data_IF_863080360264
#
_entry.id   IF_863080360264
#
_cell.length_a   1.000
_cell.length_b   1.000
_cell.length_c   1.000
_cell.angle_alpha   90.00
_cell.angle_beta   90.00
_cell.angle_gamma   90.00
#
_symmetry.space_group_name_H-M   'P 1'
#
loop_
_entity.id
_entity.type
_entity.pdbx_description
1 polymer ?
#
# COMPACT_ATOMS: atom_id res chain seq x y z
N UNK A 1 -32.08 73.94 -20.59
CA UNK A 1 -30.88 73.83 -21.21
C UNK A 1 -29.49 72.93 -20.94
N UNK A 2 -29.11 72.36 -21.67
CA UNK A 2 -28.72 70.86 -21.56
C UNK A 2 -27.23 71.05 -21.08
N UNK A 3 -27.09 70.15 -19.63
CA UNK A 3 -26.01 69.84 -19.74
C UNK A 3 -24.99 68.30 -20.12
N UNK A 4 -24.01 68.56 -20.45
CA UNK A 4 -23.73 66.84 -20.80
C UNK A 4 -23.27 66.59 -20.05
N UNK A 5 -23.36 65.40 -20.39
CA UNK A 5 -22.69 63.65 -19.33
C UNK A 5 -20.81 63.54 -19.95
N UNK A 6 -20.59 63.66 -18.19
CA UNK A 6 -18.95 62.98 -18.41
C UNK A 6 -18.88 61.75 -18.33
N UNK A 7 -18.86 60.56 -19.27
CA UNK A 7 -18.68 59.08 -18.91
C UNK A 7 -16.63 59.16 -18.75
N UNK A 8 -16.58 59.23 -17.05
CA UNK A 8 -15.04 58.57 -17.25
C UNK A 8 -14.91 57.55 -17.27
N UNK A 9 -13.88 57.27 -18.35
CA UNK A 9 -13.28 56.09 -18.68
C UNK A 9 -12.44 55.74 -17.76
N UNK A 10 -12.93 54.99 -16.90
CA UNK A 10 -11.60 53.81 -16.11
C UNK A 10 -10.34 53.52 -16.76
N UNK A 11 -9.42 53.75 -16.41
CA UNK A 11 -7.96 53.74 -17.18
C UNK A 11 -8.05 51.87 -16.65
N UNK A 12 -7.24 51.30 -18.08
CA UNK A 12 -7.59 49.84 -18.19
C UNK A 12 -6.50 48.99 -16.80
N UNK A 13 -5.71 50.45 -16.28
CA UNK A 13 -5.08 49.89 -14.60
C UNK A 13 -5.80 49.86 -13.87
N UNK A 14 -6.89 50.08 -13.58
CA UNK A 14 -7.73 50.51 -12.07
C UNK A 14 -8.47 48.76 -12.22
N UNK A 15 -8.98 48.33 -13.43
CA UNK A 15 -9.65 46.91 -13.92
C UNK A 15 -8.59 46.04 -14.09
N UNK A 16 -7.46 46.18 -14.32
CA UNK A 16 -6.33 45.24 -14.28
C UNK A 16 -5.71 44.82 -12.67
N UNK A 17 -5.94 46.09 -11.41
CA UNK A 17 -6.20 45.72 -9.87
C UNK A 17 -7.46 45.23 -9.03
N UNK A 18 -8.46 45.63 -9.62
CA UNK A 18 -9.54 44.90 -9.59
C UNK A 18 -9.65 43.35 -10.26
N UNK A 19 -9.58 42.89 -10.75
CA UNK A 19 -9.09 41.40 -10.78
C UNK A 19 -7.63 40.86 -10.28
N UNK A 20 -6.43 41.63 -10.16
CA UNK A 20 -5.90 40.74 -9.22
C UNK A 20 -6.60 40.85 -7.70
N UNK A 21 -7.10 42.01 -7.22
CA UNK A 21 -7.75 42.06 -5.74
C UNK A 21 -8.62 40.76 -5.66
N UNK A 22 -9.59 40.44 -7.08
CA UNK A 22 -10.68 39.46 -6.73
C UNK A 22 -9.85 38.19 -7.04
N UNK A 23 -8.84 38.07 -7.51
CA UNK A 23 -8.32 36.57 -7.97
C UNK A 23 -7.27 36.55 -6.30
N UNK A 24 -6.83 37.34 -5.81
CA UNK A 24 -6.36 37.27 -4.46
C UNK A 24 -7.19 36.55 -3.24
N UNK A 25 -8.33 37.62 -3.37
CA UNK A 25 -9.59 36.85 -2.46
C UNK A 25 -9.78 35.44 -2.60
N UNK A 26 -10.40 35.11 -3.92
CA UNK A 26 -10.90 34.29 -4.55
C UNK A 26 -9.00 33.03 -3.91
N UNK A 27 -8.34 33.44 -4.15
CA UNK A 27 -7.41 32.68 -3.77
C UNK A 27 -6.99 32.30 -1.88
N UNK A 28 -7.47 33.39 -1.65
CA UNK A 28 -7.42 33.53 -0.14
C UNK A 28 -8.90 33.10 0.86
N UNK A 29 -10.09 32.45 0.16
CA UNK A 29 -10.98 31.92 0.39
C UNK A 29 -11.38 30.57 -0.37
N UNK A 30 -10.30 30.25 -1.37
CA UNK A 30 -10.13 28.81 -1.56
C UNK A 30 -8.73 28.13 -0.13
N UNK A 31 -8.25 28.94 0.00
CA UNK A 31 -6.94 28.76 1.22
C UNK A 31 -7.63 28.62 2.20
N UNK A 32 -8.73 29.14 2.80
CA UNK A 32 -9.47 28.90 3.63
C UNK A 32 -10.07 27.85 4.07
N UNK A 33 -10.61 26.69 2.97
CA UNK A 33 -11.08 25.75 2.77
C UNK A 33 -10.59 24.83 2.53
N UNK A 34 -9.40 24.47 2.44
CA UNK A 34 -8.71 23.44 2.56
C UNK A 34 -8.00 23.20 4.18
N UNK A 35 -9.37 21.96 4.07
CA UNK A 35 -9.12 20.85 5.61
C UNK A 35 -7.89 20.75 6.18
N UNK A 36 -7.29 21.45 7.32
CA UNK A 36 -6.28 20.87 7.73
C UNK A 36 -6.23 19.86 8.40
N UNK A 37 -6.29 18.44 7.96
CA UNK A 37 -6.11 17.01 8.15
C UNK A 37 -5.76 16.90 9.05
N UNK A 38 -4.43 17.71 8.95
CA UNK A 38 -3.94 16.53 10.82
C UNK A 38 -4.51 17.16 11.69
N UNK A 39 -5.08 18.75 12.16
CA UNK A 39 -5.32 19.10 13.13
C UNK A 39 -7.12 18.77 13.24
N UNK A 40 -8.14 18.43 11.92
CA UNK A 40 -8.73 18.43 12.36
C UNK A 40 -9.21 16.69 12.36
N UNK A 41 -7.68 15.84 12.29
CA UNK A 41 -8.05 14.38 12.58
C UNK A 41 -7.44 14.29 13.94
N UNK A 42 -6.54 14.92 14.63
CA UNK A 42 -6.39 14.98 15.64
C UNK A 42 -7.46 15.31 16.70
N UNK A 43 -8.45 16.05 16.82
CA UNK A 43 -9.58 16.13 17.28
C UNK A 43 -10.19 15.70 17.40
N UNK A 44 -10.89 14.36 16.10
CA UNK A 44 -11.91 13.64 15.66
C UNK A 44 -11.27 12.52 16.49
N UNK A 45 -9.58 11.93 16.80
CA UNK A 45 -9.68 10.86 17.30
C UNK A 45 -9.85 10.78 18.96
N UNK A 46 -9.98 12.59 19.60
CA UNK A 46 -10.27 12.68 20.43
C UNK A 46 -11.61 12.22 20.70
N UNK A 47 -12.48 12.62 19.82
CA UNK A 47 -13.99 12.29 20.02
C UNK A 47 -14.38 10.49 19.88
N UNK A 48 -13.69 10.12 18.85
CA UNK A 48 -14.19 8.80 18.76
C UNK A 48 -13.29 8.08 19.53
N UNK A 49 -12.03 8.25 20.59
CA UNK A 49 -11.88 7.82 21.63
C UNK A 49 -11.24 6.50 21.19
N UNK A 50 -11.22 5.95 19.85
CA UNK A 50 -10.43 4.57 18.94
C UNK A 50 -11.77 4.50 17.93
N UNK A 51 -10.81 3.57 16.37
CA UNK A 51 -11.61 3.68 15.21
C UNK A 51 -12.61 2.47 15.38
N UNK A 52 -12.31 1.32 16.17
CA UNK A 52 -12.85 -0.34 16.33
C UNK A 52 -13.60 -0.01 17.69
N UNK A 53 -14.74 -1.08 17.44
CA UNK A 53 -15.23 -1.54 19.00
C UNK A 53 -15.05 -2.81 18.80
N UNK A 54 -15.97 -3.89 19.97
CA UNK A 54 -16.00 -4.86 20.22
C UNK A 54 -17.56 -5.30 20.10
N UNK A 55 -18.04 -5.91 19.13
CA UNK A 55 -19.76 -6.11 19.13
C UNK A 55 -19.64 -7.41 19.21
N UNK A 56 -21.05 -8.02 20.49
CA UNK A 56 -21.13 -8.98 20.80
C UNK A 56 -22.41 -9.22 19.27
N UNK A 57 -22.48 -10.42 19.13
CA UNK A 57 -23.12 -11.23 17.73
C UNK A 57 -24.50 -12.02 18.19
N UNK A 58 -24.34 -12.31 19.32
CA UNK A 58 -25.89 -12.82 19.30
C UNK A 58 -26.24 -12.36 20.89
N UNK A 59 -27.37 -12.65 21.47
CA UNK A 59 -28.38 -11.62 22.19
C UNK A 59 -27.96 -12.52 23.30
N UNK A 60 -28.03 -11.44 24.55
CA UNK A 60 -27.70 -12.05 25.80
C UNK A 60 -28.72 -11.79 26.31
N UNK A 61 -29.81 -12.22 26.64
CA UNK A 61 -31.25 -11.37 26.79
C UNK A 61 -32.09 -12.19 28.05
N UNK A 62 -32.06 -13.55 27.84
CA UNK A 62 -32.60 -14.65 28.89
C UNK A 62 -31.47 -15.46 29.44
N UNK A 63 -32.31 -16.16 30.41
CA UNK A 63 -31.68 -17.22 30.82
C UNK A 63 -31.05 -18.23 29.61
N UNK A 64 -31.58 -18.43 29.11
CA UNK A 64 -31.38 -19.38 27.72
C UNK A 64 -30.55 -18.56 27.04
N UNK A 65 -30.88 -17.70 26.58
CA UNK A 65 -29.30 -17.29 25.40
C UNK A 65 -27.84 -17.26 26.42
N UNK A 66 -28.52 -17.22 27.72
CA UNK A 66 -26.92 -17.05 28.27
C UNK A 66 -26.40 -18.58 28.43
N UNK A 67 -27.48 -19.14 28.86
CA UNK A 67 -26.92 -21.04 28.74
C UNK A 67 -26.34 -21.41 27.25
N UNK A 68 -27.09 -20.95 26.19
CA UNK A 68 -26.55 -21.40 24.70
C UNK A 68 -25.13 -20.60 24.50
N UNK A 69 -24.89 -19.43 25.23
CA UNK A 69 -23.85 -18.45 24.33
C UNK A 69 -22.46 -18.61 25.30
N UNK A 70 -22.95 -18.69 26.84
CA UNK A 70 -21.97 -19.45 27.51
C UNK A 70 -21.90 -21.44 28.38
N UNK A 71 -22.38 -20.76 29.95
CA UNK A 71 -22.48 -22.09 30.28
C UNK A 71 -23.68 -22.37 30.76
N UNK A 72 -24.72 -23.86 30.33
CA UNK A 72 -23.06 -24.83 29.89
C UNK A 72 -23.47 -25.11 28.79
N UNK A 73 -23.97 -24.66 27.79
CA UNK A 73 -24.23 -24.99 26.35
C UNK A 73 -22.49 -24.80 25.53
N UNK A 74 -21.25 -24.02 26.35
CA UNK A 74 -20.47 -23.41 24.87
C UNK A 74 -19.63 -24.41 25.34
N UNK A 75 -19.48 -25.82 26.36
CA UNK A 75 -18.85 -27.16 26.56
C UNK A 75 -18.44 -27.66 25.41
N UNK A 76 -19.98 -27.63 24.82
CA UNK A 76 -20.06 -28.41 23.15
C UNK A 76 -19.08 -28.07 22.24
N UNK A 77 -19.61 -27.00 21.75
CA UNK A 77 -18.38 -26.76 20.85
C UNK A 77 -16.73 -26.90 21.17
N UNK A 78 -16.42 -26.43 22.34
CA UNK A 78 -15.10 -26.51 23.21
C UNK A 78 -14.23 -27.91 22.37
N UNK A 79 -15.07 -29.58 22.84
CA UNK A 79 -14.87 -30.60 22.85
C UNK A 79 -15.14 -30.46 21.66
N UNK A 80 -15.92 -30.62 20.36
CA UNK A 80 -16.03 -30.26 19.09
C UNK A 80 -14.54 -30.15 18.73
N UNK A 81 -14.11 -29.07 18.92
CA UNK A 81 -12.80 -27.76 18.61
C UNK A 81 -11.53 -29.13 19.26
N UNK A 82 -11.57 -29.70 20.77
CA UNK A 82 -10.71 -30.23 20.80
C UNK A 82 -10.26 -31.55 20.09
N UNK A 83 -11.57 -32.24 19.35
CA UNK A 83 -11.16 -33.45 18.48
C UNK A 83 -10.88 -33.21 17.26
N UNK A 84 -10.96 -31.82 16.94
CA UNK A 84 -10.62 -31.70 15.88
C UNK A 84 -10.38 -30.26 15.22
N UNK A 85 -9.54 -29.41 15.01
CA UNK A 85 -9.07 -28.02 15.72
C UNK A 85 -9.12 -26.95 14.29
N UNK A 86 -9.52 -27.85 13.05
CA UNK A 86 -10.33 -27.23 12.08
C UNK A 86 -11.85 -26.53 12.21
N UNK A 87 -11.95 -27.34 13.06
CA UNK A 87 -13.95 -26.77 13.23
C UNK A 87 -13.80 -25.89 14.08
N UNK A 88 -12.36 -25.01 14.87
CA UNK A 88 -12.20 -23.27 15.16
C UNK A 88 -12.56 -22.16 14.23
N UNK A 89 -12.41 -22.91 13.38
CA UNK A 89 -12.70 -22.19 11.72
C UNK A 89 -14.26 -21.99 11.54
N UNK A 90 -15.42 -22.98 11.97
CA UNK A 90 -16.84 -23.11 11.66
C UNK A 90 -17.25 -22.53 12.94
N UNK A 91 -17.05 -22.86 14.30
CA UNK A 91 -17.52 -22.73 15.57
C UNK A 91 -16.91 -21.47 16.08
N UNK A 92 -15.93 -20.47 15.60
CA UNK A 92 -15.41 -19.16 16.41
C UNK A 92 -15.12 -18.14 15.00
N UNK A 93 -14.87 -16.95 15.51
CA UNK A 93 -14.63 -15.69 14.83
C UNK A 93 -13.02 -16.13 14.16
N UNK A 94 -12.36 -16.60 14.39
CA UNK A 94 -11.38 -17.35 13.92
C UNK A 94 -11.37 -17.37 12.05
N UNK A 95 -12.00 -18.39 11.28
CA UNK A 95 -12.42 -17.62 10.00
C UNK A 95 -12.39 -16.49 9.40
N UNK A 96 -12.84 -15.21 10.46
CA UNK A 96 -12.72 -14.17 9.29
C UNK A 96 -12.03 -13.02 10.37
N UNK A 97 -10.93 -13.61 11.44
CA UNK A 97 -10.36 -12.55 12.00
C UNK A 97 -9.10 -12.28 11.41
N UNK A 98 -8.27 -11.05 11.67
CA UNK A 98 -7.25 -10.81 11.17
C UNK A 98 -6.16 -10.01 12.53
N UNK A 99 -5.32 -10.54 12.84
CA UNK A 99 -4.22 -9.75 13.39
C UNK A 99 -3.95 -8.75 12.32
N UNK A 100 -3.64 -7.19 13.18
CA UNK A 100 -2.86 -6.50 12.29
C UNK A 100 -1.87 -6.02 12.85
N UNK A 101 -0.09 -6.30 12.70
CA UNK A 101 0.23 -6.92 14.08
C UNK A 101 2.03 -5.19 13.90
N UNK A 102 2.29 -4.59 14.65
CA UNK A 102 3.41 -3.37 14.43
C UNK A 102 4.42 -3.66 16.24
N UNK A 103 5.73 -3.51 15.29
CA UNK A 103 6.12 -3.23 16.40
C UNK A 103 6.48 -1.33 16.26
N UNK A 104 6.24 -0.79 15.46
CA UNK A 104 6.06 0.84 15.71
C UNK A 104 7.64 1.37 14.90
N UNK A 105 8.25 0.43 14.53
CA UNK A 105 9.29 1.04 13.87
C UNK A 105 9.58 1.79 12.65
N UNK A 106 8.70 1.71 11.89
CA UNK A 106 8.91 2.65 10.89
C UNK A 106 7.10 2.96 9.98
N UNK A 107 6.54 3.69 11.40
CA UNK A 107 5.25 4.14 10.94
C UNK A 107 5.32 5.25 10.17
N UNK A 108 4.56 5.52 9.12
CA UNK A 108 4.05 6.17 7.53
C UNK A 108 5.93 6.79 6.96
N UNK A 109 6.01 8.18 7.51
CA UNK A 109 6.81 8.74 7.50
C UNK A 109 7.76 9.68 8.56
N UNK A 110 7.21 8.92 9.99
CA UNK A 110 7.41 9.23 11.28
C UNK A 110 8.53 8.15 11.54
N UNK A 111 8.31 7.16 11.12
CA UNK A 111 10.11 5.80 11.50
C UNK A 111 10.18 5.51 12.26
N UNK A 112 10.39 5.42 13.38
CA UNK A 112 10.42 4.67 14.70
C UNK A 112 9.91 5.41 16.20
N UNK A 113 8.60 5.51 15.99
CA UNK A 113 7.88 6.23 16.97
C UNK A 113 7.48 5.37 18.28
N UNK A 114 7.71 3.57 18.14
CA UNK A 114 7.28 2.51 18.98
C UNK A 114 5.58 2.65 18.80
N UNK A 115 5.34 1.10 19.80
CA UNK A 115 4.35 0.34 19.13
C UNK A 115 3.09 0.93 19.25
N UNK A 116 2.91 1.48 20.71
CA UNK A 116 1.49 2.32 21.32
C UNK A 116 1.56 3.42 20.18
N UNK A 117 2.52 4.09 19.97
CA UNK A 117 2.39 5.36 19.11
C UNK A 117 2.18 5.27 17.80
N UNK A 118 1.82 4.04 17.28
CA UNK A 118 1.55 3.02 15.77
C UNK A 118 0.28 2.81 15.77
N UNK A 119 -0.84 2.50 16.93
CA UNK A 119 -1.93 1.99 17.72
C UNK A 119 -2.70 3.16 16.51
N UNK A 120 -2.96 4.30 16.24
CA UNK A 120 -4.19 4.90 15.59
C UNK A 120 -3.34 4.49 14.04
N UNK A 121 -2.93 3.98 13.29
CA UNK A 121 -2.41 3.40 12.47
C UNK A 121 -2.72 2.20 12.07
N UNK A 122 -2.80 1.16 13.14
CA UNK A 122 -3.40 0.23 13.52
C UNK A 122 -4.47 -0.07 13.25
N UNK A 123 -5.53 0.61 13.98
CA UNK A 123 -6.63 0.87 13.93
C UNK A 123 -7.12 1.17 12.67
N UNK A 124 -6.82 2.07 11.64
CA UNK A 124 -7.03 2.78 10.76
C UNK A 124 -6.89 1.59 9.45
N UNK A 125 -5.80 1.08 10.03
CA UNK A 125 -5.38 -0.16 8.93
C UNK A 125 -7.01 -1.53 8.91
N UNK A 126 -7.40 -1.66 10.93
CA UNK A 126 -8.41 -2.51 10.77
C UNK A 126 -9.46 -2.10 10.25
N UNK A 127 -10.04 -0.39 10.33
CA UNK A 127 -11.23 0.13 9.63
C UNK A 127 -11.17 0.05 8.19
N UNK A 128 -10.02 -0.02 7.31
CA UNK A 128 -10.25 -0.42 6.09
C UNK A 128 -10.29 -2.15 5.67
N UNK A 129 -9.65 -2.71 6.32
CA UNK A 129 -10.16 -4.33 6.47
C UNK A 129 -11.74 -4.42 6.13
N UNK A 130 -12.15 -3.78 7.77
CA UNK A 130 -13.42 -4.08 7.81
C UNK A 130 -14.04 -3.55 6.12
N UNK A 131 -14.07 -2.32 6.01
CA UNK A 131 -15.05 -1.49 5.59
C UNK A 131 -14.75 -1.61 3.90
N UNK A 132 -13.54 -2.40 3.15
CA UNK A 132 -13.24 -3.01 1.71
C UNK A 132 -13.08 -4.75 1.55
N UNK A 133 -13.21 -5.37 2.68
CA UNK A 133 -13.26 -6.79 2.80
C UNK A 133 -13.90 -7.07 3.16
N UNK A 134 -14.70 -6.56 3.97
CA UNK A 134 -15.40 -7.64 5.09
C UNK A 134 -14.72 -8.40 6.21
N UNK A 135 -13.21 -7.81 6.64
CA UNK A 135 -12.56 -8.69 7.24
C UNK A 135 -12.75 -8.13 8.44
N UNK A 136 -12.44 -8.86 9.62
CA UNK A 136 -12.78 -8.32 11.11
C UNK A 136 -11.03 -8.61 11.79
N UNK A 137 -10.65 -7.23 11.89
CA UNK A 137 -9.23 -7.35 12.30
C UNK A 137 -8.96 -6.33 13.55
N UNK A 138 -7.91 -7.37 13.90
CA UNK A 138 -7.73 -6.50 15.66
C UNK A 138 -6.26 -6.35 15.51
N UNK A 139 -6.02 -4.98 16.08
CA UNK A 139 -4.96 -3.85 16.13
C UNK A 139 -3.93 -4.76 17.30
N UNK A 140 -2.63 -5.04 16.97
CA UNK A 140 -1.45 -5.38 18.30
C UNK A 140 -0.47 -5.06 17.83
N UNK A 141 0.12 -4.19 19.33
CA UNK A 141 1.34 -3.55 19.60
C UNK A 141 2.17 -4.53 20.03
N UNK A 142 3.41 -4.82 19.51
CA UNK A 142 4.42 -5.53 20.23
C UNK A 142 5.62 -5.03 20.54
N UNK A 143 6.03 -4.62 21.85
CA UNK A 143 7.37 -3.80 22.35
C UNK A 143 8.55 -4.77 22.25
N UNK A 144 8.83 -5.04 21.35
CA UNK A 144 10.17 -6.16 20.93
C UNK A 144 11.00 -5.30 19.62
N UNK A 145 12.19 -4.71 19.91
CA UNK A 145 12.69 -4.97 18.23
C UNK A 145 13.46 -6.52 18.35
N UNK A 146 13.99 -7.23 19.19
CA UNK A 146 14.35 -8.26 18.97
C UNK A 146 13.32 -9.28 17.69
N UNK A 147 13.96 -9.93 16.86
CA UNK A 147 13.19 -10.51 15.99
C UNK A 147 12.86 -12.52 16.67
N UNK A 148 13.50 -12.65 17.27
CA UNK A 148 12.76 -13.89 18.48
C UNK A 148 12.00 -13.76 19.35
N UNK A 149 12.11 -12.60 20.00
CA UNK A 149 10.96 -12.57 20.90
C UNK A 149 9.74 -11.73 20.25
N UNK A 150 9.90 -11.11 19.13
CA UNK A 150 8.50 -10.78 17.95
C UNK A 150 7.95 -12.36 17.43
N UNK A 151 8.72 -12.97 16.93
CA UNK A 151 8.07 -14.37 16.31
C UNK A 151 7.81 -15.07 17.26
N UNK A 152 7.92 -15.31 18.30
CA UNK A 152 7.75 -16.13 19.43
C UNK A 152 6.00 -15.77 19.99
N UNK A 153 6.24 -14.60 20.48
CA UNK A 153 5.11 -13.27 20.77
C UNK A 153 3.96 -13.83 20.23
N UNK A 154 4.07 -13.21 18.29
CA UNK A 154 2.92 -13.59 17.60
C UNK A 154 2.66 -14.91 17.07
N UNK A 155 3.27 -15.52 17.32
CA UNK A 155 3.29 -17.70 16.89
C UNK A 155 2.50 -18.02 18.29
N UNK A 156 2.69 -17.87 19.35
CA UNK A 156 1.81 -17.85 20.63
C UNK A 156 0.58 -17.71 20.44
N UNK A 157 0.14 -16.26 19.96
CA UNK A 157 -1.33 -16.01 19.52
C UNK A 157 -1.74 -16.34 18.65
N UNK A 158 -1.11 -17.07 17.39
CA UNK A 158 -1.82 -17.00 15.92
C UNK A 158 -2.90 -18.12 15.95
N UNK A 159 -3.39 -18.94 16.73
CA UNK A 159 -3.79 -19.80 16.97
C UNK A 159 -5.68 -19.45 17.35
N UNK A 160 -5.39 -18.13 17.45
CA UNK A 160 -6.35 -16.70 17.66
C UNK A 160 -7.24 -16.21 16.60
N UNK A 161 -6.37 -16.28 15.49
CA UNK A 161 -6.61 -15.58 14.19
C UNK A 161 -6.97 -16.29 12.41
N UNK A 162 -7.06 -15.85 11.79
CA UNK A 162 -7.47 -16.58 10.28
C UNK A 162 -6.35 -16.16 9.14
N UNK A 163 -5.67 -15.36 10.11
CA UNK A 163 -4.11 -14.85 9.10
C UNK A 163 -3.88 -13.57 9.68
N UNK A 164 -2.59 -13.08 9.72
CA UNK A 164 -1.80 -12.14 9.83
C UNK A 164 -1.48 -11.42 8.74
N UNK A 165 -1.49 -9.66 8.92
CA UNK A 165 -1.27 -8.64 8.57
C UNK A 165 -0.17 -7.95 9.38
N UNK A 166 1.25 -8.07 9.24
CA UNK A 166 2.18 -7.22 9.70
C UNK A 166 2.43 -5.95 8.50
N UNK A 167 2.59 -4.68 9.86
CA UNK A 167 2.31 -3.68 9.34
C UNK A 167 4.03 -2.22 9.93
N UNK A 168 4.17 -1.71 9.30
CA UNK A 168 4.99 -0.66 9.76
C UNK A 168 6.54 -1.63 10.56
N UNK A 169 6.87 -2.36 10.15
CA UNK A 169 8.03 -2.43 10.86
C UNK A 169 9.25 -2.48 9.56
N UNK A 170 10.65 -2.04 10.33
CA UNK A 170 11.69 -1.64 9.69
C UNK A 170 12.24 -2.76 9.19
N UNK A 171 13.17 -2.66 8.21
CA UNK A 171 13.30 -3.27 6.93
C UNK A 171 15.20 -3.17 7.83
N UNK A 172 15.91 -4.00 8.11
CA UNK A 172 15.86 -5.38 6.89
C UNK A 172 15.08 -6.64 7.63
N UNK A 173 14.91 -6.12 9.12
CA UNK A 173 13.77 -7.04 10.24
C UNK A 173 12.32 -7.69 9.41
N UNK A 174 11.93 -6.57 8.72
CA UNK A 174 10.53 -7.00 8.34
C UNK A 174 10.53 -8.40 7.69
N UNK A 175 11.92 -8.69 7.14
CA UNK A 175 11.88 -9.80 6.11
C UNK A 175 11.98 -10.86 6.49
N UNK A 176 12.96 -10.75 7.76
CA UNK A 176 13.39 -12.24 8.84
C UNK A 176 11.95 -12.46 9.34
N UNK A 177 11.40 -11.45 9.86
CA UNK A 177 10.39 -11.79 10.77
C UNK A 177 8.93 -11.89 9.70
N UNK A 178 8.71 -11.84 8.99
CA UNK A 178 8.04 -12.44 7.98
C UNK A 178 8.00 -14.15 7.71
N UNK A 179 9.61 -14.41 7.29
CA UNK A 179 10.13 -15.63 6.81
C UNK A 179 9.84 -16.51 7.78
N UNK A 180 10.03 -16.17 9.29
CA UNK A 180 10.01 -17.10 10.47
C UNK A 180 8.29 -17.25 10.85
N UNK A 181 7.78 -16.12 10.91
CA UNK A 181 6.51 -16.39 11.29
C UNK A 181 5.59 -17.22 10.14
N UNK A 182 6.07 -17.41 8.69
CA UNK A 182 5.59 -18.38 7.80
C UNK A 182 5.89 -19.85 8.19
N UNK A 183 6.72 -19.87 8.59
CA UNK A 183 7.69 -21.42 8.94
C UNK A 183 7.08 -21.73 10.05
N UNK A 184 6.67 -20.92 11.28
CA UNK A 184 6.35 -21.49 12.38
C UNK A 184 4.69 -21.89 12.89
N UNK A 185 3.79 -20.41 11.93
CA UNK A 185 2.70 -20.16 11.84
C UNK A 185 1.50 -21.57 11.04
N UNK A 186 0.64 -21.69 11.07
CA UNK A 186 -0.22 -22.41 10.45
C UNK A 186 -1.45 -21.37 9.55
N UNK A 187 -1.07 -19.88 9.20
CA UNK A 187 -2.47 -19.39 8.80
C UNK A 187 -1.28 -18.51 7.57
N UNK A 188 -1.87 -17.88 7.18
CA UNK A 188 -1.09 -17.04 6.21
C UNK A 188 -0.55 -15.70 7.00
N UNK A 189 0.49 -15.07 6.94
CA UNK A 189 0.99 -13.93 6.96
C UNK A 189 1.61 -13.14 5.76
N UNK A 190 1.46 -11.66 6.13
CA UNK A 190 1.33 -10.90 4.98
C UNK A 190 2.14 -9.62 5.50
N UNK A 191 2.95 -9.32 4.99
CA UNK A 191 3.21 -7.51 5.43
C UNK A 191 2.83 -6.74 4.10
N UNK A 192 1.95 -5.74 4.64
CA UNK A 192 1.48 -4.89 3.53
C UNK A 192 2.31 -3.99 3.10
N UNK A 193 3.36 -3.37 3.80
CA UNK A 193 4.29 -2.13 3.22
C UNK A 193 4.79 -2.76 2.19
N UNK A 194 5.37 -4.24 2.35
CA UNK A 194 6.38 -5.16 0.99
C UNK A 194 5.20 -5.28 -0.09
N UNK A 195 4.03 -6.18 0.18
CA UNK A 195 3.55 -7.07 -0.74
C UNK A 195 2.07 -6.27 -1.57
N UNK A 196 1.47 -5.40 -0.48
CA UNK A 196 0.72 -4.54 -0.43
C UNK A 196 1.05 -3.57 -1.66
N UNK A 197 2.25 -2.91 -1.58
CA UNK A 197 2.82 -1.73 -2.78
C UNK A 197 3.10 -2.55 -3.70
N UNK A 198 3.63 -3.86 -3.59
CA UNK A 198 4.37 -4.32 -4.55
C UNK A 198 2.97 -4.80 -5.88
N UNK A 199 1.83 -5.14 -5.33
CA UNK A 199 0.45 -5.67 -6.11
C UNK A 199 0.69 -4.37 -6.78
N UNK A 200 -0.05 -3.54 -6.19
CA UNK A 200 -0.40 -1.78 -7.15
C UNK A 200 0.42 -1.39 -7.61
N UNK A 201 1.81 -1.47 -7.08
CA UNK A 201 2.92 -1.05 -8.58
C UNK A 201 2.86 -2.08 -9.56
N UNK A 202 2.75 -3.17 -9.75
CA UNK A 202 2.39 -4.05 -10.57
C UNK A 202 1.29 -3.77 -11.43
N UNK A 203 0.28 -3.51 -11.27
CA UNK A 203 -1.04 -3.53 -11.12
C UNK A 203 -0.88 -1.91 -12.75
N UNK A 204 -0.37 -0.98 -11.85
CA UNK A 204 -0.81 0.63 -12.58
C UNK A 204 0.59 0.37 -13.58
N UNK A 205 2.10 -0.28 -13.47
CA UNK A 205 2.96 -0.51 -14.21
C UNK A 205 2.27 -1.12 -15.98
N UNK A 206 1.44 -2.63 -15.66
CA UNK A 206 0.57 -3.15 -16.65
C UNK A 206 0.11 -2.28 -17.49
N UNK A 207 -0.73 -1.43 -16.99
CA UNK A 207 -1.59 -0.36 -17.56
C UNK A 207 -0.46 0.82 -18.12
N UNK A 208 0.28 0.77 -17.32
CA UNK A 208 0.85 2.37 -17.92
C UNK A 208 1.53 1.82 -19.14
N UNK A 209 2.39 0.96 -19.10
CA UNK A 209 3.33 0.46 -20.34
C UNK A 209 2.29 -0.13 -21.58
N UNK A 210 0.76 -0.46 -21.22
CA UNK A 210 0.14 -0.37 -22.58
C UNK A 210 -0.45 0.93 -22.95
N UNK A 211 -0.38 2.18 -21.96
CA UNK A 211 -0.51 3.51 -22.26
C UNK A 211 0.43 3.99 -23.52
N UNK A 212 2.12 3.74 -23.41
CA UNK A 212 3.18 4.39 -23.50
C UNK A 212 3.83 3.07 -24.96
N UNK A 213 2.81 2.26 -25.15
CA UNK A 213 3.06 1.03 -26.10
C UNK A 213 4.48 0.31 -25.72
N UNK A 214 4.86 0.12 -24.55
CA UNK A 214 6.27 -0.05 -24.30
C UNK A 214 6.05 -1.98 -23.58
N UNK A 215 6.74 -2.64 -24.04
CA UNK A 215 6.62 -4.21 -23.57
C UNK A 215 7.46 -4.35 -22.00
N UNK A 216 7.00 -5.21 -21.19
CA UNK A 216 7.74 -5.21 -20.09
C UNK A 216 9.15 -6.26 -20.03
N UNK A 217 9.69 -7.03 -21.13
CA UNK A 217 11.05 -7.55 -21.52
C UNK A 217 11.94 -6.44 -22.10
N UNK A 218 11.20 -5.35 -22.06
CA UNK A 218 11.92 -4.29 -23.26
C UNK A 218 12.44 -2.95 -22.28
N UNK A 219 11.68 -2.71 -21.21
CA UNK A 219 12.12 -1.64 -19.87
C UNK A 219 13.31 -1.94 -19.42
N UNK A 220 13.89 -0.59 -19.10
CA UNK A 220 14.61 -0.56 -18.12
C UNK A 220 13.88 0.51 -16.48
N UNK A 221 14.02 -0.80 -15.80
CA UNK A 221 13.50 0.10 -14.34
C UNK A 221 14.32 0.49 -13.79
N UNK A 222 14.32 1.86 -12.89
CA UNK A 222 14.91 2.60 -11.99
C UNK A 222 14.38 2.66 -10.79
N UNK A 223 14.61 2.52 -9.69
CA UNK A 223 14.13 2.41 -8.07
C UNK A 223 14.61 3.40 -7.65
N UNK A 224 14.23 4.57 -6.74
CA UNK A 224 14.86 4.98 -5.63
C UNK A 224 14.08 4.66 -4.32
N UNK A 225 14.99 4.18 -3.51
CA UNK A 225 14.76 3.25 -2.45
C UNK A 225 15.30 1.53 -2.56
N UNK A 226 15.62 1.18 -1.17
CA UNK A 226 15.90 -0.20 -1.36
C UNK A 226 15.86 -0.80 0.29
N UNK A 227 14.66 -0.45 0.87
CA UNK A 227 13.66 -0.37 1.69
C UNK A 227 12.80 -1.37 1.34
N UNK A 228 11.39 -2.16 2.72
CA UNK A 228 10.72 -3.06 2.18
C UNK A 228 10.09 -3.19 0.93
N UNK A 229 9.27 -1.78 0.71
CA UNK A 229 8.47 -1.76 -0.72
C UNK A 229 9.26 -1.56 -1.40
N UNK A 230 10.47 -1.40 -1.79
CA UNK A 230 11.09 -1.17 -3.06
C UNK A 230 11.78 -2.82 -2.93
N UNK A 231 12.08 -3.52 -2.18
CA UNK A 231 12.56 -5.04 -2.35
C UNK A 231 11.57 -5.62 -3.23
N UNK A 232 10.33 -5.86 -1.99
CA UNK A 232 9.05 -6.52 -2.89
C UNK A 232 8.82 -6.29 -4.06
N UNK A 233 8.60 -4.60 -4.23
CA UNK A 233 8.21 -4.41 -5.77
C UNK A 233 9.41 -5.07 -6.79
N UNK A 234 10.88 -5.01 -6.54
CA UNK A 234 11.25 -5.24 -7.36
C UNK A 234 11.55 -6.88 -7.52
N UNK A 235 11.54 -7.60 -6.60
CA UNK A 235 11.17 -9.23 -6.32
C UNK A 235 9.44 -9.28 -7.14
N UNK A 236 8.82 -8.62 -7.07
CA UNK A 236 7.24 -9.06 -7.96
C UNK A 236 7.07 -8.57 -9.47
N UNK A 237 8.54 -7.07 -9.59
CA UNK A 237 8.30 -7.49 -10.56
C UNK A 237 9.50 -8.51 -11.79
N UNK A 238 10.61 -8.78 -10.98
CA UNK A 238 11.30 -9.90 -11.56
C UNK A 238 10.38 -11.24 -11.76
N UNK A 239 9.72 -11.41 -10.85
CA UNK A 239 8.46 -12.79 -10.93
C UNK A 239 7.25 -12.51 -12.14
N UNK A 240 7.07 -11.56 -12.77
CA UNK A 240 6.25 -10.38 -13.54
C UNK A 240 6.94 -10.76 -14.39
N UNK A 241 8.12 -10.93 -15.11
CA UNK A 241 9.27 -10.88 -16.08
C UNK A 241 10.07 -9.89 -16.72
N UNK A 242 9.84 -8.48 -15.96
CA UNK A 242 10.44 -7.67 -15.67
C UNK A 242 12.14 -7.93 -15.77
N UNK A 243 12.89 -7.78 -16.71
CA UNK A 243 14.28 -8.18 -16.43
C UNK A 243 14.99 -7.30 -16.29
N UNK A 244 15.33 -5.90 -16.55
CA UNK A 244 16.21 -4.98 -16.31
C UNK A 244 15.57 -4.06 -15.58
N UNK A 245 16.04 -4.58 -14.10
CA UNK A 245 15.78 -3.53 -12.38
C UNK A 245 16.79 -2.94 -12.24
N UNK A 246 17.51 -1.42 -12.03
CA UNK A 246 17.96 -1.00 -11.52
C UNK A 246 17.50 -0.35 -10.05
N UNK A 247 18.33 -0.79 -9.04
CA UNK A 247 17.83 -0.56 -7.64
C UNK A 247 18.87 0.55 -6.77
N UNK A 248 18.41 1.57 -6.26
CA UNK A 248 19.42 2.57 -5.91
C UNK A 248 18.87 2.75 -4.45
N UNK A 249 19.89 3.30 -3.39
CA UNK A 249 20.00 3.89 -2.05
C UNK A 249 20.78 5.14 -1.91
N UNK A 250 20.98 5.10 -0.98
CA UNK A 250 21.40 6.71 -0.98
C UNK A 250 22.97 6.84 -1.18
N UNK A 251 23.28 5.83 -1.35
CA UNK A 251 25.16 5.83 -1.70
C UNK A 251 25.12 5.40 -3.20
N UNK A 252 23.75 5.20 -3.90
CA UNK A 252 24.03 4.94 -5.25
C UNK A 252 23.51 3.49 -5.92
N UNK A 253 23.55 2.77 -7.18
CA UNK A 253 22.92 1.60 -7.73
C UNK A 253 23.62 0.41 -6.92
N UNK A 254 22.55 -0.48 -6.25
CA UNK A 254 23.01 -1.78 -5.82
C UNK A 254 23.65 -2.39 -6.94
N UNK A 255 24.39 -2.92 -6.85
CA UNK A 255 24.92 -3.82 -7.97
C UNK A 255 26.08 -5.22 -7.24
N UNK A 256 26.17 -6.23 -7.71
CA UNK A 256 26.56 -7.12 -7.56
C UNK A 256 28.50 -6.94 -7.34
N UNK A 257 28.96 -7.31 -5.95
CA UNK A 257 30.32 -6.40 -5.77
C UNK A 257 30.32 -4.99 -4.78
N UNK A 258 29.28 -4.17 -4.66
CA UNK A 258 29.42 -3.30 -3.91
C UNK A 258 29.19 -3.16 -2.27
N UNK A 259 30.29 -3.28 -1.42
CA UNK A 259 30.68 -3.27 -0.52
C UNK A 259 29.35 -2.25 0.80
N UNK A 260 29.54 -2.67 1.78
CA UNK A 260 28.69 -2.38 2.79
C UNK A 260 27.05 -2.55 2.59
N UNK A 261 26.62 -3.42 1.75
CA UNK A 261 25.42 -3.80 1.99
C UNK A 261 24.54 -4.74 2.76
N UNK A 262 23.54 -4.57 3.47
CA UNK A 262 22.66 -5.48 4.11
C UNK A 262 22.58 -6.57 3.67
N UNK A 263 22.15 -7.77 4.45
CA UNK A 263 22.28 -9.00 3.71
C UNK A 263 21.08 -9.27 2.52
N UNK A 264 20.03 -8.71 2.95
CA UNK A 264 18.95 -8.49 1.48
C UNK A 264 19.12 -7.76 0.56
N UNK A 265 20.06 -6.94 0.58
CA UNK A 265 20.41 -5.97 -0.45
C UNK A 265 21.51 -6.73 -1.50
N UNK A 266 22.35 -7.45 -0.49
CA UNK A 266 23.35 -8.43 -1.27
C UNK A 266 22.25 -9.48 -2.11
N UNK A 267 21.21 -10.11 -1.79
CA UNK A 267 19.83 -10.82 -2.33
C UNK A 267 19.91 -10.50 -3.59
N UNK A 268 19.47 -8.97 -3.84
CA UNK A 268 19.13 -8.17 -4.35
C UNK A 268 19.89 -8.02 -5.58
N UNK A 269 20.84 -7.68 -5.31
CA UNK A 269 22.16 -7.45 -6.24
C UNK A 269 22.58 -8.26 -6.84
N UNK A 270 22.32 -9.57 -6.65
CA UNK A 270 22.54 -11.28 -7.56
C UNK A 270 21.77 -10.98 -8.57
N UNK A 271 20.29 -10.64 -8.80
CA UNK A 271 18.59 -10.36 -9.35
C UNK A 271 18.49 -9.55 -10.46
N UNK A 272 19.31 -8.22 -9.93
CA UNK A 272 19.19 -6.87 -10.25
C UNK A 272 20.49 -6.50 -11.14
N UNK A 273 20.29 -5.25 -11.58
CA UNK A 273 21.07 -4.71 -12.25
C UNK A 273 22.30 -5.37 -12.95
N UNK A 274 21.98 -6.46 -13.68
CA UNK A 274 22.89 -7.48 -14.59
C UNK A 274 24.15 -6.68 -15.46
N UNK A 275 23.82 -5.67 -15.50
CA UNK A 275 24.33 -4.46 -16.47
C UNK A 275 25.91 -3.94 -15.45
N UNK A 276 25.66 -4.05 -13.85
CA UNK A 276 26.32 -3.08 -13.09
C UNK A 276 26.72 -2.07 -13.13
N UNK A 277 25.51 -1.73 -13.12
CA UNK A 277 25.55 0.13 -13.49
C UNK A 277 25.85 0.49 -12.49
N UNK A 278 27.00 1.34 -11.86
CA UNK A 278 27.57 1.84 -11.04
C UNK A 278 27.13 3.68 -10.70
N UNK A 279 27.14 4.29 -9.54
CA UNK A 279 26.73 6.08 -9.69
C UNK A 279 25.69 6.27 -9.08
N UNK A 280 25.50 7.74 -9.49
CA UNK A 280 24.04 7.83 -7.90
C UNK A 280 23.22 7.60 -9.02
N UNK A 281 21.44 8.20 -8.62
CA UNK A 281 20.81 8.48 -9.11
C UNK A 281 20.31 9.00 -10.37
N UNK A 282 21.12 10.07 -10.46
CA UNK A 282 20.72 10.95 -11.60
C UNK A 282 21.85 10.41 -12.77
N UNK A 283 22.66 9.26 -12.47
CA UNK A 283 23.83 8.64 -13.70
C UNK A 283 22.84 7.42 -13.70
N UNK A 284 22.01 6.95 -13.17
CA UNK A 284 21.76 5.56 -14.20
C UNK A 284 20.20 5.61 -14.19
N UNK A 285 19.65 6.60 -13.87
CA UNK A 285 17.99 7.16 -14.48
C UNK A 285 18.15 7.39 -16.06
N UNK A 286 19.15 8.08 -16.45
CA UNK A 286 19.32 8.19 -17.72
C UNK A 286 19.14 6.62 -18.25
N UNK A 287 18.50 7.12 -19.74
CA UNK A 287 17.19 5.98 -20.77
C UNK A 287 16.88 5.22 -19.67
N UNK A 288 16.48 5.22 -18.77
CA UNK A 288 14.96 4.41 -18.05
C UNK A 288 13.89 5.19 -18.44
N UNK A 289 13.28 3.72 -18.95
CA UNK A 289 11.47 4.07 -19.36
C UNK A 289 10.95 4.04 -17.68
N UNK A 290 10.85 3.74 -16.85
CA UNK A 290 9.96 3.74 -16.01
C UNK A 290 11.43 4.06 -14.46
N UNK A 291 10.99 5.26 -13.89
CA UNK A 291 10.88 5.43 -12.42
C UNK A 291 10.15 5.26 -11.31
N UNK A 292 10.42 4.47 -9.99
CA UNK A 292 9.77 3.85 -9.08
C UNK A 292 10.48 4.32 -8.02
N UNK A 293 9.84 5.58 -7.36
CA UNK A 293 10.19 6.00 -5.66
C UNK A 293 9.32 5.58 -5.00
N UNK A 294 10.10 4.96 -3.73
CA UNK A 294 9.70 4.83 -2.71
C UNK A 294 10.32 5.81 -1.36
N UNK A 295 11.06 6.00 -1.48
CA UNK A 295 12.14 6.72 -0.67
C UNK A 295 11.64 8.19 0.07
N UNK A 296 12.46 9.22 -0.54
CA UNK A 296 12.56 10.41 0.19
C UNK A 296 11.81 11.56 -0.78
N UNK A 297 11.12 12.36 -0.48
CA UNK A 297 10.65 13.51 -0.99
C UNK A 297 11.58 14.17 -1.88
N UNK A 298 11.75 14.50 -3.47
CA UNK A 298 12.85 15.76 -3.58
C UNK A 298 13.81 14.94 -4.20
N UNK A 299 13.56 14.23 -4.67
CA UNK A 299 15.08 13.00 -4.48
C UNK A 299 15.61 12.92 -6.22
N UNK A 300 14.09 13.01 -6.88
CA UNK A 300 13.99 13.32 -8.88
C UNK A 300 13.94 14.70 -9.30
N UNK A 301 14.73 15.18 -10.17
CA UNK A 301 14.09 16.53 -10.55
C UNK A 301 13.53 16.39 -12.10
N UNK A 302 13.02 17.37 -12.60
CA UNK A 302 12.62 18.22 -13.79
C UNK A 302 13.65 17.56 -14.94
N UNK A 303 15.20 17.82 -14.79
CA UNK A 303 16.52 17.43 -15.69
C UNK A 303 16.61 16.03 -15.38
N UNK A 304 16.41 15.61 -14.33
CA UNK A 304 16.55 14.11 -13.90
C UNK A 304 15.60 13.44 -15.42
N UNK A 305 14.04 13.63 -15.06
CA UNK A 305 13.21 13.07 -16.32
C UNK A 305 13.74 13.29 -17.57
N UNK A 306 14.06 14.59 -17.89
CA UNK A 306 14.69 15.15 -18.86
C UNK A 306 15.46 14.14 -19.93
N UNK A 307 16.15 13.11 -19.03
CA UNK A 307 17.40 12.30 -19.80
C UNK A 307 16.74 10.64 -19.38
N UNK A 308 15.69 10.16 -19.11
CA UNK A 308 15.09 9.46 -19.61
C UNK A 308 15.14 8.86 -20.93
N UNK A 309 14.18 7.70 -21.25
CA UNK A 309 13.97 6.93 -22.33
C UNK A 309 12.77 7.99 -23.01
N UNK A 310 12.05 8.18 -24.22
CA UNK A 310 10.88 8.85 -24.85
C UNK A 310 9.88 7.81 -24.25
N UNK A 311 8.58 8.94 -24.01
CA UNK A 311 7.70 8.75 -22.53
C UNK A 311 7.71 7.90 -21.39
N UNK A 312 8.69 8.66 -20.76
CA UNK A 312 9.25 7.43 -19.42
C UNK A 312 7.59 7.75 -18.33
N UNK A 313 7.74 6.43 -17.40
CA UNK A 313 6.72 6.53 -16.66
C UNK A 313 7.29 7.05 -15.24
N UNK A 314 6.38 8.03 -14.61
CA UNK A 314 7.14 8.13 -13.29
C UNK A 314 6.13 7.81 -12.14
N UNK A 315 6.48 6.93 -11.10
CA UNK A 315 5.72 6.26 -9.76
C UNK A 315 6.15 7.41 -8.91
N UNK A 316 6.38 8.52 -7.69
CA UNK A 316 6.44 9.14 -7.10
C UNK A 316 5.72 8.70 -5.85
N UNK A 317 5.95 7.46 -4.89
CA UNK A 317 5.26 6.73 -4.23
C UNK A 317 5.37 7.42 -2.57
N UNK A 318 6.76 8.29 -2.79
CA UNK A 318 7.27 8.77 -1.14
C UNK A 318 5.77 9.48 -0.83
N UNK A 319 5.55 9.47 0.68
CA UNK A 319 4.63 10.05 1.44
C UNK A 319 4.99 10.55 2.60
N UNK A 320 4.49 12.00 3.01
CA UNK A 320 3.51 13.06 2.57
C UNK A 320 3.91 13.83 1.13
N UNK A 321 5.19 13.99 1.05
CA UNK A 321 5.70 14.20 -0.53
C UNK A 321 6.28 13.24 -1.31
N UNK A 322 5.61 13.47 -2.77
CA UNK A 322 6.31 12.35 -3.49
C UNK A 322 8.09 12.89 -3.90
N UNK A 323 9.06 11.86 -4.35
CA UNK A 323 9.59 11.88 -4.97
C UNK A 323 10.27 12.87 -6.00
N UNK A 324 9.08 13.60 -6.81
CA UNK A 324 9.58 14.62 -7.87
C UNK A 324 7.20 14.93 -8.03
N UNK A 325 7.45 16.17 -7.45
CA UNK A 325 5.80 16.76 -7.91
C UNK A 325 5.28 16.52 -9.57
N UNK A 326 3.73 16.46 -10.00
CA UNK A 326 3.54 15.83 -10.87
C UNK A 326 3.34 17.06 -12.16
N UNK A 327 3.55 17.81 -11.50
CA UNK A 327 3.57 18.75 -12.52
C UNK A 327 5.50 18.88 -13.12
N UNK A 328 6.34 18.90 -11.88
CA UNK A 328 7.63 18.75 -12.32
C UNK A 328 8.21 17.46 -12.83
N UNK A 329 7.48 16.16 -12.81
CA UNK A 329 7.50 15.09 -13.75
C UNK A 329 6.82 15.71 -15.41
N UNK A 330 5.67 16.11 -15.00
CA UNK A 330 4.84 16.53 -16.48
C UNK A 330 5.80 17.70 -17.25
N UNK A 331 6.89 18.61 -16.97
CA UNK A 331 7.46 19.69 -16.95
C UNK A 331 8.90 18.78 -17.60
N UNK A 332 9.21 17.09 -17.09
CA UNK A 332 10.77 16.75 -17.31
C UNK A 332 10.10 15.87 -18.65
N UNK A 333 8.76 15.68 -19.05
CA UNK A 333 8.18 14.88 -20.66
C UNK A 333 7.77 13.54 -19.76
N UNK A 334 7.48 13.25 -18.96
CA UNK A 334 6.83 12.17 -18.40
C UNK A 334 5.72 12.07 -19.07
N UNK A 335 5.24 10.48 -19.68
CA UNK A 335 4.07 10.53 -20.40
C UNK A 335 2.61 9.75 -19.11
N UNK A 336 3.14 8.87 -18.22
CA UNK A 336 1.92 8.96 -17.42
C UNK A 336 3.25 9.15 -15.79
N UNK A 337 2.15 9.36 -15.11
CA UNK A 337 2.29 9.94 -13.19
C UNK A 337 1.17 9.50 -12.42
N UNK A 338 2.24 8.49 -11.29
CA UNK A 338 1.59 7.86 -10.37
C UNK A 338 1.93 8.81 -9.31
N UNK A 339 1.04 8.88 -7.92
CA UNK A 339 1.75 9.05 -7.12
C UNK A 339 1.03 8.28 -5.30
N UNK A 340 1.56 8.17 -4.53
CA UNK A 340 1.15 7.87 -2.98
C UNK A 340 -0.38 8.75 -2.76
N UNK A 341 -0.32 9.75 -2.94
CA UNK A 341 -1.34 10.84 -2.86
C UNK A 341 -2.36 10.59 -3.42
N UNK A 342 -3.72 10.74 -2.46
CA UNK A 342 -5.11 10.56 -3.16
C UNK A 342 -5.56 11.89 -3.95
N UNK A 343 -5.06 13.00 -3.90
CA UNK A 343 -5.24 14.71 -4.63
C UNK A 343 -4.40 14.61 -6.29
N UNK A 344 -4.14 13.48 -6.58
CA UNK A 344 -3.63 13.53 -7.87
C UNK A 344 -4.32 12.26 -8.95
N UNK A 345 -4.33 12.01 -9.99
CA UNK A 345 -4.65 10.86 -10.79
C UNK A 345 -3.35 9.50 -10.12
N UNK A 346 -3.94 8.43 -10.49
CA UNK A 346 -3.59 7.33 -10.44
C UNK A 346 -2.89 7.13 -9.47
N UNK A 347 -3.58 7.29 -7.92
CA UNK A 347 -3.57 6.76 -6.60
C UNK A 347 -3.00 5.24 -6.66
N UNK A 348 -1.13 5.27 -6.00
CA UNK A 348 -0.58 4.05 -5.92
C UNK A 348 -1.04 3.91 -4.35
N UNK A 349 -2.04 3.09 -4.20
CA UNK A 349 -2.47 2.75 -2.42
C UNK A 349 -2.81 1.92 -2.15
N UNK A 350 -2.58 0.92 -1.14
CA UNK A 350 -2.48 -0.72 -0.78
C UNK A 350 -3.49 -0.84 -0.15
N UNK A 351 -4.72 0.14 -0.19
CA UNK A 351 -6.08 -0.10 0.51
C UNK A 351 -6.53 -0.74 -1.06
N UNK A 352 -6.25 -0.70 -2.36
CA UNK A 352 -6.80 -1.45 -3.07
C UNK A 352 -6.26 -3.15 -3.36
N UNK A 353 -5.34 -3.43 -2.63
CA UNK A 353 -4.58 -4.93 -2.36
C UNK A 353 -5.37 -5.57 -1.47
N UNK A 354 -4.96 -5.18 -0.16
CA UNK A 354 -4.74 -5.87 0.84
C UNK A 354 -6.25 -6.49 1.55
N UNK A 355 -7.50 -5.66 1.47
CA UNK A 355 -8.53 -6.71 2.13
C UNK A 355 -9.00 -7.11 0.67
N UNK A 356 -8.78 -7.38 -0.12
CA UNK A 356 -9.55 -8.22 -1.19
C UNK A 356 -8.56 -9.57 -1.14
N UNK A 357 -7.50 -9.41 -0.99
CA UNK A 357 -6.06 -10.06 -0.38
C UNK A 357 -6.88 -11.27 0.10
N UNK A 358 -6.65 -10.78 1.57
CA UNK A 358 -7.46 -11.26 2.57
C UNK A 358 -8.63 -11.86 2.67
N UNK A 359 -9.86 -11.40 2.03
CA UNK A 359 -10.76 -11.88 1.38
C UNK A 359 -11.18 -13.20 0.93
N UNK A 360 -10.23 -12.77 -0.46
CA UNK A 360 -9.87 -14.14 -1.24
C UNK A 360 -9.32 -15.45 -0.24
N UNK A 361 -8.24 -14.88 0.76
CA UNK A 361 -7.45 -16.27 1.45
C UNK A 361 -8.22 -16.47 2.46
N UNK A 362 -9.39 -16.35 3.16
CA UNK A 362 -9.63 -16.65 4.04
C UNK A 362 -11.06 -17.58 3.67
N UNK A 363 -11.70 -16.96 2.46
CA UNK A 363 -12.66 -17.71 1.69
C UNK A 363 -12.44 -19.19 1.48
N UNK A 364 -11.20 -19.28 0.93
CA UNK A 364 -10.60 -20.40 0.86
C UNK A 364 -9.87 -21.16 1.89
N UNK A 365 -9.90 -20.74 2.81
CA UNK A 365 -8.88 -20.75 4.08
C UNK A 365 -7.76 -21.54 3.94
N UNK A 366 -6.90 -20.72 3.07
CA UNK A 366 -5.47 -20.85 2.16
C UNK A 366 -4.40 -20.53 3.55
N UNK A 367 -3.62 -21.42 3.24
CA UNK A 367 -2.37 -21.52 4.30
C UNK A 367 -1.47 -20.63 4.65
N UNK A 368 -1.39 -20.30 2.91
CA UNK A 368 -0.08 -18.74 2.71
C UNK A 368 -1.17 -18.07 1.77
N UNK A 369 0.06 -16.69 1.38
CA UNK A 369 -0.14 -15.63 0.38
C UNK A 369 1.37 -15.74 -0.15
N UNK A 370 1.04 -16.41 -1.23
CA UNK A 370 1.84 -17.08 -2.29
C UNK A 370 2.35 -15.97 -3.11
N UNK A 371 3.30 -16.02 -3.92
CA UNK A 371 3.46 -15.04 -5.45
C UNK A 371 2.42 -15.56 -6.18
N UNK A 372 1.95 -16.37 -6.46
CA UNK A 372 0.62 -16.63 -7.54
C UNK A 372 -0.42 -15.96 -7.20
N UNK A 373 -1.08 -15.99 -5.93
CA UNK A 373 -1.83 -15.38 -5.92
C UNK A 373 -1.74 -13.25 -5.56
N UNK A 374 -0.54 -12.82 -5.51
CA UNK A 374 0.10 -11.32 -5.33
C UNK A 374 -0.18 -11.48 -6.83
N UNK A 375 0.61 -11.96 -7.81
CA UNK A 375 0.29 -11.94 -8.95
C UNK A 375 -1.07 -12.04 -9.82
N UNK A 376 -1.93 -12.89 -9.63
CA UNK A 376 -3.28 -12.53 -9.22
C UNK A 376 -4.40 -11.57 -9.16
N UNK A 377 -3.63 -11.11 -7.87
CA UNK A 377 -4.04 -9.69 -7.21
C UNK A 377 -3.99 -8.18 -8.31
N UNK A 378 -2.58 -8.27 -8.37
CA UNK A 378 -2.04 -7.29 -9.32
C UNK A 378 -2.68 -7.43 -10.39
N UNK A 379 -2.75 -8.52 -11.35
CA UNK A 379 -3.74 -8.52 -12.50
C UNK A 379 -5.55 -8.38 -12.48
N UNK A 380 -5.79 -8.84 -11.96
CA UNK A 380 -7.21 -8.36 -11.52
C UNK A 380 -7.64 -7.07 -11.13
N UNK A 381 -6.31 -6.37 -10.06
CA UNK A 381 -6.73 -5.05 -10.48
C UNK A 381 -6.40 -4.23 -12.12
N UNK A 382 -5.11 -4.51 -12.55
CA UNK A 382 -4.81 -3.90 -13.37
C UNK A 382 -6.50 -4.17 -14.95
N UNK A 383 -6.94 -5.21 -14.73
CA UNK A 383 -8.09 -5.70 -15.84
C UNK A 383 -9.39 -5.27 -15.68
N UNK A 384 -9.62 -4.42 -14.07
CA UNK A 384 -10.67 -3.65 -14.06
C UNK A 384 -10.54 -2.13 -14.36
N UNK A 385 -9.65 -1.73 -14.95
CA UNK A 385 -9.67 -0.76 -16.09
C UNK A 385 -9.61 -1.38 -17.59
N UNK A 386 -10.69 -1.00 -18.23
CA UNK A 386 -11.45 -1.14 -19.32
C UNK A 386 -10.23 -0.58 -20.29
N UNK A 387 -9.89 -1.05 -21.63
CA UNK A 387 -9.17 -0.17 -22.92
C UNK A 387 -9.71 0.77 -22.96
N UNK A 388 -10.94 1.65 -23.28
CA UNK A 388 -11.78 2.48 -23.18
C UNK A 388 -11.54 3.74 -22.29
N UNK A 389 -11.39 2.89 -20.74
CA UNK A 389 -11.02 4.11 -20.05
C UNK A 389 -9.00 4.40 -19.48
N UNK A 390 -9.07 3.46 -20.48
CA UNK A 390 -7.26 3.21 -19.86
C UNK A 390 -6.76 4.57 -20.43
N UNK A 391 -5.77 5.57 -20.08
CA UNK A 391 -5.34 6.54 -20.02
C UNK A 391 -4.18 6.72 -19.16
N UNK A 392 -3.26 8.38 -19.89
CA UNK A 392 -2.32 8.48 -19.17
C UNK A 392 -2.64 8.89 -17.54
N UNK A 393 -3.64 9.06 -17.00
CA UNK A 393 -4.43 10.02 -15.36
C UNK A 393 -5.21 8.49 -15.67
N UNK A 394 -5.93 7.52 -16.06
CA UNK A 394 -6.18 6.49 -15.05
C UNK A 394 -5.76 5.28 -15.78
N UNK A 395 -4.76 4.51 -15.18
CA UNK A 395 -4.25 3.70 -15.30
C UNK A 395 -4.49 2.66 -13.79
N UNK A 396 -5.14 2.98 -12.96
CA UNK A 396 -5.35 2.13 -11.42
C UNK A 396 -6.99 2.58 -11.36
N UNK A 397 -7.74 1.76 -11.13
CA UNK A 397 -9.23 1.95 -10.10
C UNK A 397 -8.81 2.89 -9.15
N UNK A 398 -10.15 3.73 -8.64
CA UNK A 398 -10.27 4.48 -7.47
C UNK A 398 -10.05 3.66 -6.06
N UNK A 399 -10.07 4.42 -5.40
CA UNK A 399 -9.76 3.27 -4.03
C UNK A 399 -11.32 3.14 -3.67
N UNK A 400 -12.45 3.88 -4.22
CA UNK A 400 -13.56 3.35 -3.68
C UNK A 400 -14.77 2.66 -4.94
N UNK A 401 -13.66 2.60 -5.67
CA UNK A 401 -14.71 1.73 -7.09
C UNK A 401 -15.16 -0.07 -6.26
N UNK A 402 -16.92 -0.21 -6.02
CA UNK A 402 -17.19 -1.42 -5.20
C UNK A 402 -16.61 -2.82 -6.19
N UNK A 403 -15.87 -2.33 -7.14
CA UNK A 403 -15.70 -3.88 -7.93
C UNK A 403 -14.52 -4.42 -7.04
N UNK A 404 -13.56 -3.61 -6.59
CA UNK A 404 -11.74 -3.90 -6.46
C UNK A 404 -11.83 -4.68 -5.30
N UNK A 405 -12.63 -5.01 -4.58
CA UNK A 405 -12.77 -5.88 -2.90
C UNK A 405 -13.11 -6.96 -3.73
N UNK A 406 -14.13 -7.61 -4.67
CA UNK A 406 -14.83 -8.71 -4.76
C UNK A 406 -13.96 -9.26 -6.38
N UNK A 407 -12.83 -7.83 -6.93
CA UNK A 407 -12.42 -8.98 -7.85
C UNK A 407 -11.06 -9.57 -7.93
N UNK A 408 -10.26 -8.81 -6.92
CA UNK A 408 -9.37 -9.20 -6.01
C UNK A 408 -9.20 -10.17 -5.23
N UNK A 409 -10.42 -10.24 -4.80
CA UNK A 409 -10.96 -11.19 -3.81
C UNK A 409 -11.15 -13.16 -4.30
N UNK A 410 -11.92 -12.83 -5.68
CA UNK A 410 -11.87 -13.64 -6.82
C UNK A 410 -10.67 -14.72 -7.73
N UNK A 411 -9.95 -13.31 -7.70
CA UNK A 411 -8.44 -13.70 -8.20
C UNK A 411 -7.74 -14.73 -7.49
N UNK A 412 -7.59 -14.29 -6.36
CA UNK A 412 -6.45 -14.51 -4.97
C UNK A 412 -7.33 -15.98 -4.75
N UNK A 413 -8.55 -15.92 -4.64
CA UNK A 413 -9.28 -17.39 -4.36
C UNK A 413 -8.87 -18.29 -5.26
N UNK A 414 -8.85 -18.14 -6.29
CA UNK A 414 -8.98 -18.92 -7.47
C UNK A 414 -7.05 -19.14 -7.29
N UNK A 415 -6.67 -18.37 -7.36
CA UNK A 415 -4.98 -18.82 -7.70
C UNK A 415 -4.87 -19.48 -6.08
N UNK A 416 -4.84 -18.99 -5.02
CA UNK A 416 -4.96 -19.92 -3.86
C UNK A 416 -5.29 -21.56 -4.13
N UNK A 417 -6.28 -21.73 -5.03
CA UNK A 417 -6.83 -23.28 -5.42
C UNK A 417 -5.84 -23.76 -6.51
N UNK A 418 -5.32 -22.66 -7.51
CA UNK A 418 -4.53 -23.60 -8.21
C UNK A 418 -3.24 -23.37 -8.11
N UNK A 419 -2.39 -23.18 -6.51
CA UNK A 419 -1.14 -23.17 -6.26
C UNK A 419 -1.15 -23.94 -4.94
N UNK A 420 -2.41 -24.87 -4.47
CA UNK A 420 -2.84 -26.06 -4.19
C UNK A 420 -2.58 -25.42 -1.87
N UNK A 421 -2.77 -24.09 -2.07
CA UNK A 421 -2.48 -23.90 -0.89
C UNK A 421 -4.02 -23.49 -0.18
N UNK A 422 -5.34 -23.49 -0.55
CA UNK A 422 -6.12 -23.50 -0.56
C UNK A 422 -7.05 -25.35 0.72
N UNK A 423 -7.58 -24.68 1.36
CA UNK A 423 -7.91 -26.06 2.23
C UNK A 423 -9.36 -26.12 2.56
N UNK A 424 -10.12 -25.02 1.50
CA UNK A 424 -11.27 -25.48 1.51
C UNK A 424 -11.95 -25.38 -0.27
#
# INVERSE_FOLDING_TARGET
MTEPFRRSIASESEKQYNLYEIYRLIKKEKEKFIMDYAKESLKLHEQWKGKIEVVATVPVSTKDDLSLAYTPGVAQPCLEIQKDINKSYELTRRHNLCAVITDGTAVLGLGDIGPEAGMPVMEGKCVLFKAFGGVDAFPLCVKTKDVDEFVNAVALISGSFGGINLEDIAAPRCFEIERKLKECCDIPIFHDDQHGTAVITLAGLTNALKVVGKKREDVKIVTSGAGAAAISIAKLLLSAGFINIVMTDRSGAIYEGRENLSWIKQEMALVTNRQKETGKLADVIRGADVFIGVSAPGTVTTEMVKTMAPNPIIFACANPTPEIMPEEAKAGGAAVIATGRSDFPNQINNVLAFPGIFRGTFDVRASDINEEMKMAAARALAELVSEEELSAEYIIPKAFDPRVGKAVAAAVAQAARASGVARI
#
